data_IF_058239544974
#
_entry.id   IF_058239544974
#
_cell.length_a   1.000
_cell.length_b   1.000
_cell.length_c   1.000
_cell.angle_alpha   90.00
_cell.angle_beta   90.00
_cell.angle_gamma   90.00
#
_symmetry.space_group_name_H-M   'P 1'
#
loop_
_entity.id
_entity.type
_entity.pdbx_description
1 polymer ?
#
# COMPACT_ATOMS: atom_id res chain seq x y z
N UNK A 1 -0.44 38.70 61.91
CA UNK A 1 -1.16 39.11 61.12
C UNK A 1 -1.19 37.44 59.76
N UNK A 2 -1.23 36.05 60.17
CA UNK A 2 -1.06 35.03 59.35
C UNK A 2 -2.13 34.21 58.58
N UNK A 3 -2.36 34.57 57.45
CA UNK A 3 -3.37 33.80 56.84
C UNK A 3 -3.39 32.72 56.51
N UNK A 4 -4.04 32.12 56.94
CA UNK A 4 -3.92 30.62 57.08
C UNK A 4 -4.66 29.73 55.44
N UNK A 5 -3.64 29.22 54.58
CA UNK A 5 -4.23 28.56 53.78
C UNK A 5 -5.19 27.04 54.39
N UNK A 6 -6.84 27.57 53.46
CA UNK A 6 -7.62 26.39 53.47
C UNK A 6 -7.47 25.89 52.59
N UNK A 7 -7.01 24.73 52.48
CA UNK A 7 -7.66 23.56 51.15
C UNK A 7 -8.06 22.81 51.72
N UNK A 8 -9.50 22.84 50.83
CA UNK A 8 -10.24 21.40 51.18
C UNK A 8 -11.44 21.68 49.84
N UNK A 9 -11.85 20.63 48.60
CA UNK A 9 -12.82 20.11 48.96
C UNK A 9 -12.46 19.10 47.17
N UNK A 10 -12.15 18.27 47.48
CA UNK A 10 -11.89 17.16 46.43
C UNK A 10 -13.30 16.77 45.79
N UNK A 11 -13.61 17.32 44.91
CA UNK A 11 -14.42 16.38 44.56
C UNK A 11 -13.80 15.02 43.48
N UNK A 12 -14.04 14.48 44.18
CA UNK A 12 -14.22 12.82 43.71
C UNK A 12 -14.42 12.52 41.84
N UNK A 13 -13.68 11.98 41.01
CA UNK A 13 -14.18 11.58 39.82
C UNK A 13 -14.45 10.69 40.24
N UNK A 14 -16.02 10.12 40.13
CA UNK A 14 -16.90 8.91 40.13
C UNK A 14 -16.63 9.01 38.67
N UNK A 15 -16.21 7.88 37.96
CA UNK A 15 -15.95 7.22 36.97
C UNK A 15 -17.65 6.42 36.73
N UNK A 16 -18.20 7.01 35.66
CA UNK A 16 -19.41 6.99 36.02
C UNK A 16 -19.33 5.11 35.28
N UNK A 17 -19.85 4.51 35.66
CA UNK A 17 -19.67 3.25 34.67
C UNK A 17 -20.84 2.88 33.86
N UNK A 18 -20.71 3.25 32.73
CA UNK A 18 -21.45 3.07 31.38
C UNK A 18 -22.13 1.47 31.38
N UNK A 19 -23.71 1.63 31.29
CA UNK A 19 -24.35 0.73 31.17
C UNK A 19 -23.72 -0.07 29.49
N UNK A 20 -23.83 -1.06 29.34
CA UNK A 20 -23.50 -1.73 28.03
C UNK A 20 -24.42 -1.90 27.28
N UNK A 21 -24.58 -0.92 25.84
CA UNK A 21 -25.97 -1.33 25.23
C UNK A 21 -26.36 0.38 24.55
N UNK A 22 -25.81 1.43 25.13
CA UNK A 22 -26.39 2.73 25.11
C UNK A 22 -25.47 3.56 23.72
N UNK A 23 -25.93 4.05 22.95
CA UNK A 23 -24.95 4.44 21.55
C UNK A 23 -24.61 5.90 22.70
N UNK A 24 -23.19 6.01 22.72
CA UNK A 24 -23.21 6.94 23.42
C UNK A 24 -23.17 8.74 22.92
N UNK A 25 -23.60 8.51 21.51
CA UNK A 25 -23.97 10.06 21.17
C UNK A 25 -25.35 10.50 21.77
N UNK A 26 -26.35 9.06 21.92
CA UNK A 26 -27.97 9.11 21.93
C UNK A 26 -27.35 9.83 23.86
N UNK A 27 -26.95 9.13 24.75
CA UNK A 27 -26.68 9.67 26.25
C UNK A 27 -26.19 11.00 25.97
N UNK A 28 -25.30 11.41 25.51
CA UNK A 28 -24.83 12.92 25.47
C UNK A 28 -25.84 13.86 25.01
N UNK A 29 -26.49 13.47 24.14
CA UNK A 29 -27.80 14.30 23.30
C UNK A 29 -28.87 14.61 24.79
N UNK A 30 -29.11 13.10 25.12
CA UNK A 30 -30.02 13.18 25.95
C UNK A 30 -30.18 13.74 27.66
N UNK A 31 -28.83 13.82 28.07
CA UNK A 31 -28.12 14.50 29.09
C UNK A 31 -27.16 15.44 29.48
N UNK A 32 -26.69 15.60 28.08
CA UNK A 32 -25.30 17.35 28.73
C UNK A 32 -25.84 17.96 27.17
N UNK A 33 -27.17 18.07 26.02
CA UNK A 33 -27.28 18.55 25.11
C UNK A 33 -27.14 20.12 25.21
N UNK A 34 -27.08 20.65 26.14
CA UNK A 34 -26.95 22.67 26.63
C UNK A 34 -25.08 22.69 26.29
N UNK A 35 -24.60 21.63 27.04
CA UNK A 35 -22.97 21.70 27.30
C UNK A 35 -22.86 21.57 25.73
N UNK A 36 -23.08 20.21 25.35
CA UNK A 36 -22.57 19.85 23.91
C UNK A 36 -23.23 21.15 22.81
N UNK A 37 -24.09 21.88 22.87
CA UNK A 37 -24.52 23.29 22.45
C UNK A 37 -23.57 24.50 22.41
N UNK A 38 -23.64 24.67 23.51
CA UNK A 38 -22.46 25.70 24.14
C UNK A 38 -20.98 24.99 24.01
N UNK A 39 -20.88 24.37 23.73
CA UNK A 39 -18.99 23.64 23.56
C UNK A 39 -18.79 23.92 21.90
N UNK A 40 -19.78 23.66 21.58
CA UNK A 40 -19.92 23.73 19.66
C UNK A 40 -20.11 24.51 19.01
N UNK A 41 -20.84 25.95 19.79
CA UNK A 41 -21.38 27.21 19.52
C UNK A 41 -20.28 28.06 20.03
N UNK A 42 -19.72 27.93 20.72
CA UNK A 42 -18.33 28.43 21.21
C UNK A 42 -17.52 29.32 20.28
N UNK A 43 -17.02 30.17 20.10
CA UNK A 43 -16.40 30.18 18.68
C UNK A 43 -14.71 30.21 19.49
N UNK A 44 -14.41 29.53 18.17
CA UNK A 44 -13.13 28.91 18.79
C UNK A 44 -11.90 30.02 19.15
N UNK A 45 -12.13 30.57 20.20
CA UNK A 45 -10.94 31.13 21.09
C UNK A 45 -9.78 30.48 20.92
N UNK A 46 -9.00 31.05 19.91
CA UNK A 46 -7.12 30.09 19.72
C UNK A 46 -7.19 28.89 18.27
N UNK A 47 -7.00 29.15 17.47
CA UNK A 47 -7.01 30.40 17.14
C UNK A 47 -5.47 30.61 17.14
N UNK A 48 -4.69 29.38 17.58
CA UNK A 48 -3.23 29.77 17.80
C UNK A 48 -3.07 29.43 16.22
N UNK A 49 -2.58 30.89 15.49
CA UNK A 49 -2.03 30.50 14.42
C UNK A 49 -0.55 30.20 15.07
N UNK A 50 -0.19 28.70 15.03
CA UNK A 50 0.71 28.13 14.85
C UNK A 50 1.54 28.54 13.84
N UNK A 51 2.62 29.56 13.64
CA UNK A 51 2.88 30.06 12.40
C UNK A 51 3.58 29.52 11.75
N UNK A 52 2.71 29.89 10.65
CA UNK A 52 3.46 28.84 8.91
C UNK A 52 5.05 29.47 9.39
N UNK A 53 5.11 28.52 10.04
CA UNK A 53 6.74 27.66 10.16
C UNK A 53 6.45 26.93 8.22
N UNK A 54 6.66 27.70 7.13
CA UNK A 54 6.96 27.29 6.24
C UNK A 54 6.72 25.52 6.22
N UNK A 55 6.34 25.24 5.21
CA UNK A 55 5.97 23.32 5.93
C UNK A 55 7.06 22.60 5.02
N UNK A 56 8.27 22.82 5.90
CA UNK A 56 9.59 22.21 5.48
C UNK A 56 9.31 20.64 5.55
N UNK A 57 9.82 20.58 4.31
CA UNK A 57 9.98 18.76 4.10
C UNK A 57 10.60 18.47 5.38
N UNK A 58 10.00 17.21 5.90
CA UNK A 58 9.72 16.50 7.74
C UNK A 58 11.32 16.44 7.41
N UNK A 59 12.42 16.21 8.52
CA UNK A 59 13.57 15.75 8.56
C UNK A 59 13.39 14.04 8.22
N UNK A 60 12.71 13.36 8.00
CA UNK A 60 12.72 12.06 7.99
C UNK A 60 12.65 11.96 6.71
N UNK A 61 11.71 12.43 5.74
CA UNK A 61 11.98 12.56 4.58
C UNK A 61 12.66 12.14 3.95
N UNK A 62 13.93 11.95 3.57
CA UNK A 62 15.40 11.42 3.21
C UNK A 62 14.96 9.67 3.46
N UNK A 63 14.89 9.81 5.13
CA UNK A 63 15.16 8.51 5.57
C UNK A 63 13.71 7.45 5.12
N UNK A 64 12.74 7.83 5.24
CA UNK A 64 11.73 7.27 4.76
C UNK A 64 11.42 7.03 3.33
N UNK A 65 12.55 7.64 2.59
CA UNK A 65 12.70 7.35 1.05
C UNK A 65 13.62 6.64 1.02
N UNK A 66 14.45 6.12 1.77
CA UNK A 66 15.59 5.47 1.28
C UNK A 66 14.62 3.85 2.11
N UNK A 67 13.85 3.85 3.06
CA UNK A 67 13.11 2.92 3.80
C UNK A 67 12.38 1.96 2.14
N UNK A 68 11.53 3.33 2.18
CA UNK A 68 10.83 2.45 0.64
C UNK A 68 11.58 2.19 -0.09
N UNK A 69 12.87 2.34 -0.74
CA UNK A 69 13.82 1.62 -1.49
C UNK A 69 13.96 0.26 -1.43
N UNK A 70 14.39 -0.03 0.10
CA UNK A 70 15.14 -1.40 0.51
C UNK A 70 13.24 -1.99 0.41
N UNK A 71 12.21 -1.75 1.35
CA UNK A 71 11.20 -2.21 1.11
C UNK A 71 11.00 -2.92 -0.38
N UNK A 72 10.82 -2.30 -1.46
CA UNK A 72 11.02 -2.35 -2.82
C UNK A 72 11.87 -3.35 -3.24
N UNK A 73 12.44 -3.35 -3.11
CA UNK A 73 14.58 -4.00 -3.47
C UNK A 73 13.76 -5.52 -2.56
N UNK A 74 13.66 -5.56 -1.72
CA UNK A 74 12.80 -6.59 -1.02
C UNK A 74 11.74 -7.47 -1.27
N UNK A 75 10.80 -6.64 -1.31
CA UNK A 75 9.62 -7.40 -2.28
C UNK A 75 9.86 -8.08 -2.96
N UNK A 76 10.68 -7.08 -4.03
CA UNK A 76 11.05 -7.53 -5.79
C UNK A 76 11.85 -9.31 -5.41
N UNK A 77 13.08 -9.52 -4.78
CA UNK A 77 13.50 -10.37 -4.71
C UNK A 77 13.43 -11.87 -3.49
N UNK A 78 12.08 -11.27 -2.95
CA UNK A 78 11.32 -12.15 -1.40
C UNK A 78 11.50 -13.52 -2.65
N UNK A 79 11.59 -14.30 -1.45
CA UNK A 79 11.30 -16.20 -2.56
C UNK A 79 9.99 -16.52 -2.15
N UNK A 80 9.44 -17.38 -2.82
CA UNK A 80 8.13 -17.99 -3.24
C UNK A 80 7.36 -17.18 -3.93
N UNK A 81 6.00 -17.23 -3.92
CA UNK A 81 4.73 -16.52 -4.61
C UNK A 81 5.29 -14.80 -4.66
N UNK A 82 5.53 -14.39 -6.15
CA UNK A 82 5.51 -13.19 -6.06
C UNK A 82 4.41 -11.87 -5.44
N UNK A 83 4.58 -11.25 -5.18
CA UNK A 83 3.74 -10.06 -4.73
C UNK A 83 3.94 -9.05 -5.14
N UNK A 84 2.80 -7.95 -5.71
CA UNK A 84 3.11 -6.60 -6.48
C UNK A 84 3.69 -5.42 -5.29
N UNK A 85 4.49 -5.15 -5.64
CA UNK A 85 4.92 -3.85 -5.38
C UNK A 85 4.26 -2.59 -5.58
N UNK A 86 2.73 -2.71 -4.65
CA UNK A 86 1.95 -1.81 -4.67
C UNK A 86 1.95 -0.47 -4.06
N UNK A 87 1.46 0.71 -4.14
CA UNK A 87 2.09 1.87 -3.77
C UNK A 87 1.02 1.80 -2.03
N UNK A 88 0.27 1.59 -2.27
CA UNK A 88 -0.31 0.78 -0.78
C UNK A 88 0.55 0.03 0.17
N UNK A 89 1.53 -0.74 -0.47
CA UNK A 89 2.27 -1.72 0.21
C UNK A 89 3.72 -0.66 0.96
N UNK A 90 4.21 -0.12 -0.05
CA UNK A 90 5.01 0.77 0.44
C UNK A 90 4.76 1.53 1.14
N UNK A 91 3.38 2.69 1.37
CA UNK A 91 2.82 3.52 2.40
C UNK A 91 2.73 2.57 3.56
N UNK A 92 2.32 1.42 3.42
CA UNK A 92 1.76 0.66 4.76
C UNK A 92 3.24 0.00 5.35
N UNK A 93 4.01 0.17 4.86
CA UNK A 93 5.88 0.01 5.37
C UNK A 93 6.70 1.38 6.14
N UNK A 94 6.13 1.93 5.81
CA UNK A 94 6.80 3.31 6.87
C UNK A 94 5.98 3.23 8.36
N UNK A 95 6.78 3.94 8.81
CA UNK A 95 6.51 3.34 10.59
C UNK A 95 5.64 4.80 10.97
N UNK A 96 5.16 5.37 10.01
CA UNK A 96 3.96 6.49 10.02
C UNK A 96 3.30 6.30 9.05
N UNK A 97 1.83 6.79 9.38
CA UNK A 97 0.83 6.64 8.22
C UNK A 97 0.90 7.81 7.18
N UNK A 98 1.63 7.84 6.12
CA UNK A 98 1.72 8.20 4.78
C UNK A 98 0.59 8.61 3.85
N UNK A 99 -0.12 9.25 3.56
CA UNK A 99 -1.41 9.18 2.47
C UNK A 99 -0.83 9.90 1.70
N UNK A 100 -1.32 9.94 0.37
CA UNK A 100 -0.72 10.71 -0.85
C UNK A 100 -2.06 11.59 -0.91
N UNK A 101 -1.83 12.87 -0.44
CA UNK A 101 -2.22 14.00 -0.05
C UNK A 101 -1.61 15.00 -0.14
N UNK A 102 -2.01 16.43 -0.55
CA UNK A 102 -1.39 17.96 -0.91
C UNK A 102 -0.75 17.94 0.05
N UNK A 103 -0.57 18.05 1.11
CA UNK A 103 -0.17 18.17 2.92
C UNK A 103 0.99 17.39 2.80
N UNK A 104 0.73 15.99 2.59
CA UNK A 104 1.90 14.56 3.02
C UNK A 104 2.66 15.08 1.83
N UNK A 105 2.50 15.51 0.49
CA UNK A 105 3.46 16.12 -0.75
C UNK A 105 4.45 17.01 -0.22
N UNK A 106 3.90 18.04 0.11
CA UNK A 106 4.48 18.88 0.55
C UNK A 106 5.70 18.45 1.72
N UNK A 107 4.85 18.12 2.68
CA UNK A 107 6.13 17.42 4.26
C UNK A 107 6.94 16.12 3.53
N UNK A 108 6.14 15.57 2.70
CA UNK A 108 7.38 14.20 1.93
C UNK A 108 7.35 13.81 0.98
N UNK A 109 7.87 14.53 0.24
CA UNK A 109 8.41 15.36 -1.31
C UNK A 109 8.64 13.88 -1.72
N UNK A 110 10.13 13.57 -1.00
CA UNK A 110 10.81 12.63 -1.76
C UNK A 110 10.83 11.10 -1.56
N UNK A 111 9.77 11.04 0.12
CA UNK A 111 9.48 10.03 0.17
C UNK A 111 8.05 9.53 -0.70
N UNK A 112 7.19 10.38 -1.70
CA UNK A 112 5.92 10.13 -2.04
C UNK A 112 6.60 9.92 -3.97
N UNK A 113 7.76 10.94 -3.68
CA UNK A 113 8.57 10.45 -5.13
C UNK A 113 9.04 9.03 -5.08
N UNK A 114 9.96 8.35 -4.54
CA UNK A 114 10.25 7.38 -4.49
C UNK A 114 8.85 6.24 -4.26
N UNK A 115 7.92 6.28 -3.52
CA UNK A 115 6.44 5.66 -3.84
C UNK A 115 6.44 5.15 -5.04
N UNK A 116 6.48 6.57 -5.73
CA UNK A 116 5.84 6.15 -7.47
C UNK A 116 6.67 6.24 -8.15
N UNK A 117 8.31 5.92 -7.68
CA UNK A 117 8.77 5.40 -8.51
C UNK A 117 9.46 3.51 -8.69
N UNK A 118 8.86 3.01 -7.45
CA UNK A 118 9.07 1.96 -7.12
C UNK A 118 7.72 1.12 -6.97
N UNK A 119 6.92 1.92 -7.35
CA UNK A 119 5.52 0.85 -7.90
C UNK A 119 5.70 -0.09 -9.04
N UNK A 120 5.44 -0.99 -8.62
CA UNK A 120 5.59 -2.35 -10.05
C UNK A 120 4.35 -1.52 -10.87
N UNK A 121 4.57 -2.42 -12.25
CA UNK A 121 3.28 -2.32 -12.76
C UNK A 121 2.88 -3.68 -12.94
N UNK A 122 1.37 -3.42 -13.44
CA UNK A 122 0.78 -4.95 -13.63
C UNK A 122 1.60 -5.60 -14.68
N UNK A 123 1.90 -5.62 -15.85
CA UNK A 123 2.57 -6.41 -16.57
C UNK A 123 4.14 -7.03 -16.01
N UNK A 124 4.87 -6.11 -15.71
CA UNK A 124 6.13 -6.81 -14.92
C UNK A 124 5.71 -7.64 -13.77
N UNK A 125 5.17 -7.37 -12.89
CA UNK A 125 4.40 -8.34 -11.70
C UNK A 125 3.83 -9.48 -12.67
N UNK A 126 3.03 -9.62 -13.41
CA UNK A 126 2.51 -10.95 -14.52
C UNK A 126 3.61 -11.30 -15.11
N UNK A 127 4.70 -10.52 -15.40
CA UNK A 127 6.05 -11.83 -15.73
C UNK A 127 6.30 -12.27 -14.95
N UNK A 128 6.71 -11.77 -13.84
CA UNK A 128 7.58 -13.00 -12.85
C UNK A 128 6.74 -13.28 -12.03
N UNK A 129 5.29 -13.05 -11.85
CA UNK A 129 4.48 -14.36 -11.48
C UNK A 129 4.02 -15.56 -12.27
N UNK A 130 4.41 -15.32 -13.77
CA UNK A 130 4.58 -16.21 -14.59
C UNK A 130 5.87 -17.20 -14.67
N UNK A 131 6.79 -16.92 -14.27
CA UNK A 131 8.11 -17.24 -14.86
C UNK A 131 8.24 -17.86 -13.06
N UNK A 132 7.71 -17.49 -12.17
CA UNK A 132 7.72 -18.33 -10.75
C UNK A 132 6.90 -19.52 -10.68
N UNK A 133 5.52 -19.30 -11.56
CA UNK A 133 5.01 -20.48 -11.86
C UNK A 133 5.54 -21.43 -12.60
N UNK A 134 6.50 -21.21 -13.74
CA UNK A 134 7.16 -22.35 -15.01
C UNK A 134 8.52 -22.75 -13.65
N UNK A 135 9.15 -22.17 -12.44
CA UNK A 135 10.28 -22.42 -11.88
C UNK A 135 9.49 -23.22 -10.97
N UNK A 136 8.21 -23.52 -10.52
CA UNK A 136 7.89 -23.91 -9.73
C UNK A 136 7.43 -25.67 -10.21
N UNK A 137 7.09 -25.50 -11.44
CA UNK A 137 6.18 -27.15 -12.13
C UNK A 137 7.43 -27.73 -12.92
N UNK A 138 8.27 -27.04 -13.20
CA UNK A 138 9.52 -27.33 -13.73
C UNK A 138 10.75 -27.80 -12.64
N UNK A 139 10.61 -27.49 -11.56
CA UNK A 139 11.45 -28.16 -10.62
C UNK A 139 10.88 -29.80 -10.67
N UNK A 140 9.91 -30.62 -11.03
CA UNK A 140 9.82 -31.38 -11.03
C UNK A 140 9.92 -32.56 -12.48
N UNK A 141 10.66 -31.55 -12.88
CA UNK A 141 11.25 -32.73 -14.37
C UNK A 141 10.98 -32.28 -15.79
N UNK A 142 9.95 -32.05 -15.77
CA UNK A 142 8.94 -31.84 -17.16
C UNK A 142 8.92 -30.29 -17.29
N UNK A 143 8.60 -30.09 -18.59
CA UNK A 143 8.49 -28.88 -19.13
C UNK A 143 6.70 -28.30 -19.24
N UNK A 144 6.47 -27.86 -18.56
CA UNK A 144 4.91 -27.34 -17.81
C UNK A 144 3.85 -26.74 -18.77
N UNK A 145 3.19 -27.28 -18.78
CA UNK A 145 1.76 -26.86 -19.99
C UNK A 145 1.50 -25.11 -19.74
N UNK A 146 1.20 -24.26 -20.68
CA UNK A 146 0.91 -23.22 -20.20
C UNK A 146 0.02 -22.80 -19.07
N UNK A 147 -1.04 -23.61 -19.80
CA UNK A 147 -2.27 -23.95 -18.66
C UNK A 147 -2.34 -23.94 -17.50
N UNK A 148 -1.33 -24.95 -17.08
CA UNK A 148 -0.66 -25.10 -15.40
C UNK A 148 -0.23 -23.84 -14.62
N UNK A 149 0.67 -23.32 -15.84
CA UNK A 149 1.20 -21.93 -15.41
C UNK A 149 0.17 -20.77 -15.27
N UNK A 150 -0.58 -20.55 -16.19
CA UNK A 150 -1.57 -19.99 -15.78
C UNK A 150 -2.31 -19.97 -14.41
N UNK A 151 -2.90 -21.32 -14.41
CA UNK A 151 -3.50 -21.61 -13.25
C UNK A 151 -2.88 -21.13 -12.06
N UNK A 152 -1.34 -21.91 -11.99
CA UNK A 152 -0.87 -21.35 -11.08
C UNK A 152 -0.03 -19.84 -10.20
N UNK A 153 0.02 -19.21 -11.77
CA UNK A 153 0.64 -17.92 -11.35
C UNK A 153 -0.84 -16.62 -11.31
N UNK A 154 -1.83 -17.75 -11.52
CA UNK A 154 -2.96 -16.62 -11.74
C UNK A 154 -3.65 -15.42 -13.25
N UNK A 155 -2.26 -15.50 -13.66
CA UNK A 155 -2.27 -14.46 -14.98
C UNK A 155 -3.26 -15.18 -16.08
N UNK A 156 -3.73 -14.19 -16.61
CA UNK A 156 -4.75 -14.50 -17.40
C UNK A 156 -4.30 -15.07 -18.47
N UNK A 157 -4.51 -16.18 -19.19
CA UNK A 157 -4.13 -16.58 -20.37
C UNK A 157 -3.34 -16.20 -21.51
N UNK A 158 -4.47 -14.93 -22.41
CA UNK A 158 -3.90 -14.42 -23.22
C UNK A 158 -2.96 -13.22 -22.71
N UNK A 159 -2.86 -12.79 -21.22
CA UNK A 159 -2.07 -11.50 -20.87
C UNK A 159 -0.56 -13.12 -20.94
N UNK A 160 -0.15 -13.91 -20.41
CA UNK A 160 0.93 -14.66 -20.35
C UNK A 160 1.35 -15.41 -21.45
N UNK A 161 0.24 -15.64 -22.52
CA UNK A 161 1.05 -15.56 -23.83
C UNK A 161 1.66 -14.58 -24.74
N UNK A 162 1.31 -13.04 -24.43
CA UNK A 162 1.49 -12.00 -25.00
C UNK A 162 3.03 -11.60 -24.11
N UNK A 163 3.35 -12.44 -23.17
CA UNK A 163 4.67 -11.87 -22.32
C UNK A 163 5.22 -13.03 -22.72
N UNK A 164 5.08 -14.51 -23.01
CA UNK A 164 5.99 -15.12 -23.29
C UNK A 164 6.65 -15.07 -24.73
N UNK A 165 5.82 -14.11 -25.79
CA UNK A 165 5.56 -13.68 -27.07
C UNK A 165 6.64 -12.94 -27.10
N UNK A 166 6.17 -11.81 -26.09
CA UNK A 166 7.14 -10.46 -26.12
C UNK A 166 8.94 -10.96 -25.96
N UNK A 167 8.79 -11.94 -24.95
CA UNK A 167 10.36 -11.69 -24.05
C UNK A 167 11.01 -13.41 -24.59
N UNK A 168 10.45 -13.93 -26.13
CA UNK A 168 10.81 -15.42 -26.15
C UNK A 168 11.76 -16.10 -25.37
N UNK A 169 10.29 -16.55 -24.67
CA UNK A 169 10.86 -17.61 -23.52
C UNK A 169 10.08 -19.00 -23.57
N UNK A 170 9.82 -19.40 -24.69
CA UNK A 170 9.42 -21.04 -24.94
C UNK A 170 10.68 -21.94 -24.33
N UNK A 171 11.56 -21.59 -24.77
CA UNK A 171 12.82 -22.30 -24.47
C UNK A 171 13.24 -21.90 -23.09
N UNK A 172 13.43 -20.93 -22.26
CA UNK A 172 13.76 -20.92 -21.09
C UNK A 172 12.64 -21.05 -20.17
N UNK A 173 11.53 -21.08 -20.20
CA UNK A 173 10.27 -21.26 -19.11
C UNK A 173 10.57 -22.62 -18.32
N UNK A 174 11.35 -23.77 -19.52
CA UNK A 174 11.24 -25.18 -18.69
C UNK A 174 12.86 -24.79 -17.53
N UNK A 175 13.53 -23.70 -18.06
CA UNK A 175 14.98 -23.95 -17.05
C UNK A 175 14.73 -22.70 -15.90
N UNK A 176 13.17 -21.89 -15.96
CA UNK A 176 13.06 -20.83 -15.01
C UNK A 176 13.86 -21.02 -13.46
N UNK A 177 13.74 -22.20 -12.94
CA UNK A 177 14.11 -22.82 -11.80
C UNK A 177 15.66 -22.03 -11.02
N UNK A 178 16.53 -22.01 -12.42
CA UNK A 178 17.56 -21.66 -12.31
C UNK A 178 18.01 -20.53 -12.32
N UNK A 179 17.71 -19.64 -12.95
CA UNK A 179 17.56 -18.40 -13.74
C UNK A 179 16.76 -16.96 -13.01
N UNK A 180 17.61 -16.25 -12.26
CA UNK A 180 17.14 -14.80 -11.84
C UNK A 180 16.05 -14.72 -12.87
N UNK A 181 14.98 -14.45 -12.60
CA UNK A 181 13.58 -13.48 -13.51
C UNK A 181 14.14 -12.17 -13.38
N UNK A 182 14.81 -11.18 -12.81
CA UNK A 182 15.01 -10.02 -12.16
C UNK A 182 16.17 -9.47 -13.50
N UNK A 183 17.25 -10.26 -13.32
CA UNK A 183 18.15 -10.23 -14.51
C UNK A 183 17.58 -10.44 -16.19
N UNK A 184 17.11 -11.28 -16.41
CA UNK A 184 15.99 -11.53 -17.31
C UNK A 184 15.02 -10.26 -17.97
N UNK A 185 14.57 -10.24 -17.06
CA UNK A 185 13.37 -8.94 -17.72
C UNK A 185 14.46 -7.39 -17.81
N UNK A 186 14.96 -7.24 -16.98
CA UNK A 186 16.32 -6.29 -17.27
C UNK A 186 16.66 -6.64 -18.41
N UNK A 187 17.39 -7.70 -19.08
CA UNK A 187 18.58 -8.06 -19.82
C UNK A 187 17.43 -7.89 -20.88
N UNK A 188 15.79 -8.29 -21.00
CA UNK A 188 14.83 -7.78 -22.42
C UNK A 188 14.66 -6.02 -22.35
N UNK A 189 15.29 -5.20 -21.58
CA UNK A 189 14.72 -4.22 -21.66
C UNK A 189 13.40 -3.47 -20.82
N UNK A 190 12.86 -4.79 -19.88
CA UNK A 190 11.56 -5.05 -19.53
C UNK A 190 12.27 -4.18 -17.81
N UNK A 191 11.79 -3.21 -18.09
CA UNK A 191 11.41 -2.23 -16.81
C UNK A 191 10.43 -2.37 -15.71
N UNK A 192 10.80 -2.21 -14.38
CA UNK A 192 9.47 -2.08 -13.14
C UNK A 192 8.53 -1.46 -13.56
N UNK A 193 8.43 -0.46 -14.19
CA UNK A 193 7.47 0.46 -15.09
C UNK A 193 6.79 -0.40 -16.43
N UNK A 194 7.25 -1.47 -16.64
CA UNK A 194 7.15 -1.95 -18.18
C UNK A 194 5.50 -1.90 -18.45
N UNK A 195 4.95 -1.07 -19.44
CA UNK A 195 3.80 -0.95 -19.92
C UNK A 195 2.75 -2.37 -20.65
N UNK A 196 3.91 -3.45 -20.37
CA UNK A 196 3.80 -4.40 -21.25
C UNK A 196 3.65 -4.40 -22.82
N UNK A 197 3.58 -5.69 -23.69
CA UNK A 197 3.92 -6.07 -25.08
C UNK A 197 3.55 -4.74 -25.86
N UNK A 198 4.20 -4.26 -27.54
CA UNK A 198 3.65 -2.68 -28.01
C UNK A 198 2.38 -3.30 -28.65
N UNK A 199 2.42 -4.79 -29.24
CA UNK A 199 1.43 -5.19 -29.74
C UNK A 199 0.01 -5.71 -29.20
N UNK A 200 -0.11 -5.49 -27.45
CA UNK A 200 -0.90 -5.90 -26.90
C UNK A 200 -2.61 -5.13 -27.45
N UNK A 201 -3.13 -5.09 -27.60
CA UNK A 201 -4.38 -4.73 -28.24
C UNK A 201 -5.73 -4.85 -27.03
N UNK A 202 -5.55 -5.16 -25.51
CA UNK A 202 -6.00 -4.98 -24.61
C UNK A 202 -7.66 -5.84 -24.84
N UNK A 203 -7.49 -6.99 -25.32
CA UNK A 203 -8.43 -7.62 -25.36
C UNK A 203 -8.78 -8.17 -23.76
N UNK A 204 -10.10 -7.75 -23.71
CA UNK A 204 -10.47 -7.90 -22.16
C UNK A 204 -9.64 -8.98 -21.20
N UNK A 205 -9.23 -8.06 -20.38
CA UNK A 205 -8.61 -9.01 -19.29
C UNK A 205 -9.61 -9.46 -18.11
N UNK A 206 -9.72 -10.77 -18.77
CA UNK A 206 -10.52 -11.68 -17.71
C UNK A 206 -10.50 -11.32 -15.97
N UNK A 207 -10.33 -10.44 -15.68
CA UNK A 207 -10.37 -10.37 -14.42
C UNK A 207 -11.93 -10.93 -13.50
N UNK A 208 -12.59 -11.65 -12.87
CA UNK A 208 -13.52 -11.90 -12.12
C UNK A 208 -14.00 -10.44 -11.39
N UNK A 209 -14.86 -9.50 -12.32
CA UNK A 209 -15.43 -8.06 -11.82
C UNK A 209 -16.74 -9.02 -11.74
N UNK A 210 -16.85 -9.03 -10.08
CA UNK A 210 -18.45 -9.49 -9.51
C UNK A 210 -18.60 -7.71 -9.93
N UNK A 211 -20.23 -7.86 -10.60
CA UNK A 211 -21.08 -6.51 -11.09
C UNK A 211 -22.32 -7.25 -10.77
N UNK A 212 -22.20 -6.25 -8.78
CA UNK A 212 -23.56 -6.70 -8.04
C UNK A 212 -24.40 -6.32 -8.99
N UNK A 213 -25.31 -7.09 -9.32
CA UNK A 213 -26.63 -7.03 -10.02
C UNK A 213 -27.58 -5.81 -8.84
N UNK A 214 -27.91 -4.48 -9.48
CA UNK A 214 -28.73 -3.73 -8.55
C UNK A 214 -30.46 -4.49 -8.82
#
# INVERSE_FOLDING_TARGET
MIARLSFQSARSLQVAQFPVGVNITSWLYEHDRKWLIETLSAPTTDGASRRSSAETASPDDERFAAHVDTVAAELLARSGKPQQVTKERLLAALPVSVADTPRHRERYPRTLKRVTDNRESTWHFRARRLWWAYAVLGARGDAPPMIEAVVLSGVGLYAAQAIIEYCGWEHLLPLAANIDVLEKLSGAGITIKWDGPPAWRGQAIGGRAYRRRK
#
